data_IF_219247433245
#
_entry.id   IF_219247433245
#
_cell.length_a   1.000
_cell.length_b   1.000
_cell.length_c   1.000
_cell.angle_alpha   90.00
_cell.angle_beta   90.00
_cell.angle_gamma   90.00
#
_symmetry.space_group_name_H-M   'P 1'
#
loop_
_entity.id
_entity.type
_entity.pdbx_description
1 polymer ?
#
# COMPACT_ATOMS: atom_id res chain seq x y z
N UNK A 1 4.09 -19.84 -0.36
CA UNK A 1 3.99 -18.95 0.96
C UNK A 1 3.05 -18.10 -0.34
N UNK A 2 2.49 -17.24 0.43
CA UNK A 2 2.46 -16.08 0.00
C UNK A 2 3.20 -14.52 -0.23
N UNK A 3 3.09 -14.17 -1.77
CA UNK A 3 4.05 -13.37 -1.91
C UNK A 3 3.36 -12.19 -2.63
N UNK A 4 3.69 -10.88 -2.20
CA UNK A 4 2.93 -9.65 -2.69
C UNK A 4 3.47 -8.54 -3.52
N UNK A 5 2.67 -7.62 -4.57
CA UNK A 5 2.99 -6.46 -4.85
C UNK A 5 2.51 -5.74 -4.36
N UNK A 6 3.36 -4.41 -3.90
CA UNK A 6 2.41 -3.16 -3.34
C UNK A 6 2.61 -2.33 -4.67
N UNK A 7 1.22 -1.22 -4.92
CA UNK A 7 0.88 -0.74 -5.67
C UNK A 7 0.92 0.73 -5.59
N UNK A 8 2.02 1.40 -6.03
CA UNK A 8 2.38 2.96 -5.37
C UNK A 8 1.62 3.78 -6.03
N UNK A 9 0.73 5.07 -5.30
CA UNK A 9 0.61 6.04 -6.23
C UNK A 9 0.45 7.65 -5.18
N UNK A 10 1.23 7.82 -5.73
CA UNK A 10 2.19 9.67 -5.02
C UNK A 10 2.75 8.80 -3.68
N UNK A 11 3.31 8.07 -3.87
CA UNK A 11 4.52 7.23 -3.23
C UNK A 11 3.63 6.68 -1.93
N UNK A 12 3.01 6.44 -2.13
CA UNK A 12 1.88 5.78 -1.09
C UNK A 12 1.22 4.61 -1.54
N UNK A 13 1.51 3.10 -0.61
CA UNK A 13 0.53 1.89 -0.78
C UNK A 13 -0.71 2.15 -0.97
N UNK A 14 -1.22 2.01 -2.11
CA UNK A 14 -2.71 1.99 -2.40
C UNK A 14 -3.64 0.63 -2.42
N UNK A 15 -2.66 -0.62 -3.22
CA UNK A 15 -3.14 -1.91 -3.29
C UNK A 15 -1.91 -3.16 -3.01
N UNK A 16 -2.54 -3.79 -2.49
CA UNK A 16 -1.40 -4.90 -2.15
C UNK A 16 -2.23 -6.24 -2.44
N UNK A 17 -1.43 -6.74 -3.75
CA UNK A 17 -1.98 -8.00 -4.50
C UNK A 17 -1.08 -8.91 -3.58
N UNK A 18 -1.47 -9.97 -4.38
CA UNK A 18 -0.68 -11.50 -4.03
C UNK A 18 -0.31 -12.27 -5.10
N UNK A 19 0.72 -12.64 -5.35
CA UNK A 19 1.17 -13.02 -6.39
C UNK A 19 1.84 -14.47 -6.26
N UNK A 20 2.13 -15.30 -7.12
CA UNK A 20 2.68 -17.07 -7.10
C UNK A 20 3.83 -16.82 -7.21
N UNK A 21 4.66 -15.79 -8.03
CA UNK A 21 6.23 -15.29 -7.80
C UNK A 21 6.72 -14.08 -8.46
N UNK A 22 7.83 -14.16 -8.23
CA UNK A 22 7.85 -12.04 -8.40
C UNK A 22 8.20 -12.10 -10.49
N UNK A 23 6.96 -11.54 -10.62
CA UNK A 23 6.67 -11.03 -11.68
C UNK A 23 6.42 -9.74 -12.70
N UNK A 24 7.55 -9.06 -12.92
CA UNK A 24 7.95 -7.38 -12.82
C UNK A 24 6.78 -7.14 -14.15
N UNK A 25 7.21 -7.98 -15.53
CA UNK A 25 6.42 -6.92 -16.39
C UNK A 25 4.52 -7.21 -15.99
N UNK A 26 3.85 -8.55 -15.19
CA UNK A 26 2.55 -9.03 -15.16
C UNK A 26 2.81 -7.22 -13.86
N UNK A 27 3.30 -6.97 -13.14
CA UNK A 27 2.85 -6.36 -11.96
C UNK A 27 2.82 -4.60 -12.86
N UNK A 28 3.76 -4.51 -13.55
CA UNK A 28 3.97 -2.99 -14.05
C UNK A 28 2.89 -2.89 -15.20
N UNK A 29 2.40 -3.92 -15.83
CA UNK A 29 1.06 -3.77 -16.65
C UNK A 29 0.02 -4.11 -15.28
N UNK A 30 -0.20 -4.43 -14.31
CA UNK A 30 -1.22 -4.11 -13.60
C UNK A 30 -1.25 -2.58 -12.84
N UNK A 31 -0.26 -2.23 -12.45
CA UNK A 31 0.06 -0.98 -12.29
C UNK A 31 -0.65 -0.04 -13.49
N UNK A 32 -0.12 -0.03 -14.69
CA UNK A 32 0.04 0.80 -15.98
C UNK A 32 -2.25 1.22 -16.13
N UNK A 33 -2.64 -0.22 -16.15
CA UNK A 33 -4.00 -0.53 -16.23
C UNK A 33 -4.72 -0.39 -15.67
N UNK A 34 -4.23 0.03 -14.19
CA UNK A 34 -5.03 0.07 -12.88
C UNK A 34 -4.83 1.83 -12.76
N UNK A 35 -3.84 2.55 -13.50
CA UNK A 35 -3.67 3.51 -12.93
C UNK A 35 -2.54 3.95 -11.77
N UNK A 36 -1.87 3.14 -11.53
CA UNK A 36 -1.29 2.72 -10.12
C UNK A 36 -0.03 3.66 -10.92
N UNK A 37 1.58 4.49 -10.12
CA UNK A 37 2.38 5.03 -10.27
C UNK A 37 3.43 3.14 -10.48
N UNK A 38 3.34 2.70 -9.83
CA UNK A 38 4.91 1.81 -9.28
C UNK A 38 3.97 0.73 -8.89
N UNK A 39 4.95 -0.32 -9.14
CA UNK A 39 4.67 -1.66 -8.34
C UNK A 39 5.95 -2.13 -7.78
N UNK A 40 6.15 -2.78 -6.13
CA UNK A 40 7.19 -2.60 -5.72
C UNK A 40 7.11 -4.07 -4.85
N UNK A 41 8.07 -5.56 -5.23
CA UNK A 41 7.85 -6.50 -4.80
C UNK A 41 8.37 -6.50 -3.26
N UNK A 42 7.13 -6.96 -2.43
CA UNK A 42 8.12 -7.17 -0.74
C UNK A 42 7.69 -8.27 -0.50
N UNK A 43 7.71 -9.47 -0.97
CA UNK A 43 7.38 -10.41 -0.87
C UNK A 43 6.37 -11.44 0.00
N UNK A 44 7.19 -11.65 0.98
CA UNK A 44 5.95 -11.61 2.25
C UNK A 44 5.84 -10.71 3.48
N UNK A 45 6.80 -9.59 3.44
CA UNK A 45 6.66 -9.25 4.29
C UNK A 45 5.87 -7.79 3.49
N UNK A 46 4.51 -7.74 3.67
CA UNK A 46 3.77 -6.52 3.17
C UNK A 46 3.54 -5.47 4.15
N UNK A 47 3.81 -4.52 3.92
CA UNK A 47 3.27 -3.08 4.33
C UNK A 47 1.93 -3.20 4.81
N UNK A 48 1.82 -2.29 5.38
CA UNK A 48 0.19 -1.68 5.88
C UNK A 48 -0.31 -1.02 4.98
N UNK A 49 -1.29 -1.11 4.39
CA UNK A 49 -1.95 -0.31 3.48
C UNK A 49 -2.03 1.51 3.77
N UNK A 50 -1.56 2.22 2.86
CA UNK A 50 -1.72 3.29 2.97
C UNK A 50 -0.04 3.80 3.55
N UNK A 51 1.05 2.91 3.71
CA UNK A 51 2.57 3.45 4.00
C UNK A 51 2.96 4.04 3.40
N UNK A 52 3.65 4.82 3.49
CA UNK A 52 4.70 6.14 2.68
C UNK A 52 5.91 5.34 2.03
N UNK A 53 6.40 5.48 0.46
CA UNK A 53 7.74 4.64 0.39
C UNK A 53 8.59 5.78 -0.04
N UNK A 54 9.76 5.42 0.34
CA UNK A 54 10.58 6.75 0.04
C UNK A 54 11.79 5.97 -0.96
N UNK A 55 11.26 4.86 -1.35
CA UNK A 55 12.43 4.38 -2.61
C UNK A 55 13.34 2.91 -1.58
N UNK A 56 13.33 3.04 -0.58
CA UNK A 56 14.10 1.75 0.29
C UNK A 56 13.13 1.05 1.09
N UNK A 57 12.50 1.72 1.49
CA UNK A 57 11.64 1.12 2.89
C UNK A 57 10.25 2.05 2.72
N UNK A 58 9.75 1.04 3.54
CA UNK A 58 7.89 1.64 3.73
C UNK A 58 7.60 1.87 5.45
N UNK A 59 7.00 2.90 5.75
CA UNK A 59 6.66 3.93 6.49
C UNK A 59 4.87 3.56 6.97
N UNK A 60 4.47 3.69 8.10
CA UNK A 60 2.98 2.70 8.20
C UNK A 60 2.66 4.17 8.36
N UNK A 61 1.49 4.42 7.96
CA UNK A 61 0.81 5.71 7.94
C UNK A 61 0.35 5.95 9.36
N UNK A 62 0.13 7.19 9.99
CA UNK A 62 -0.66 7.74 11.06
C UNK A 62 -1.78 7.57 11.43
N UNK A 63 -2.35 7.73 11.86
CA UNK A 63 -4.02 7.70 12.53
C UNK A 63 -4.61 9.07 11.69
N UNK A 64 -4.01 10.19 11.61
CA UNK A 64 -4.29 11.77 11.65
C UNK A 64 -4.18 11.30 10.13
N UNK A 65 -3.49 10.64 9.62
CA UNK A 65 -3.57 10.74 7.97
C UNK A 65 -4.80 9.64 7.25
N UNK A 66 -4.92 8.68 8.20
CA UNK A 66 -5.86 7.67 8.11
C UNK A 66 -7.43 8.08 7.85
N UNK A 67 -7.27 9.02 9.21
CA UNK A 67 -9.16 10.03 9.54
C UNK A 67 -8.25 10.85 8.45
N UNK A 68 -7.41 11.48 8.05
CA UNK A 68 -8.54 12.78 7.03
C UNK A 68 -8.25 12.06 5.37
N UNK A 69 -8.79 11.04 4.58
CA UNK A 69 -8.46 10.42 3.61
C UNK A 69 -9.82 9.53 4.12
N UNK A 70 -10.36 9.91 5.39
CA UNK A 70 -11.80 9.16 5.39
C UNK A 70 -11.85 7.39 5.56
N UNK A 71 -10.83 6.37 5.50
CA UNK A 71 -9.79 4.94 6.14
C UNK A 71 -10.42 4.87 7.47
N UNK A 72 -10.15 5.80 8.21
CA UNK A 72 -10.74 5.29 10.01
C UNK A 72 -11.26 6.82 10.27
N UNK A 73 -12.49 6.61 11.18
CA UNK A 73 -13.24 7.24 11.84
C UNK A 73 -12.23 8.14 12.85
N UNK A 74 -12.66 9.49 13.43
CA UNK A 74 -11.92 10.04 14.39
C UNK A 74 -12.03 9.42 15.89
N UNK A 75 -11.70 9.56 16.62
CA UNK A 75 -11.76 8.53 17.54
C UNK A 75 -13.09 9.33 18.62
N UNK A 76 -14.13 8.54 18.69
CA UNK A 76 -14.96 9.45 19.45
C UNK A 76 -14.67 9.62 20.85
N UNK A 77 -15.32 10.94 21.19
CA UNK A 77 -14.69 11.59 22.83
C UNK A 77 -15.72 10.26 23.29
N UNK A 78 -15.92 9.73 24.15
CA UNK A 78 -16.55 9.11 24.95
C UNK A 78 -17.13 9.85 26.26
N UNK A 79 -18.11 10.12 25.90
CA UNK A 79 -18.64 11.11 26.61
C UNK A 79 -19.74 10.53 27.52
N UNK A 80 -19.42 9.48 27.69
CA UNK A 80 -20.15 8.61 28.61
C UNK A 80 -19.81 8.98 30.32
#
# INVERSE_FOLDING_TARGET
>A
MEQHYVFLKDNRVVQIAVFASQDEELADRVAQEQGFDDAVWVGEDKPAMFSSYDGTSFTAPTKEYLISIGIMNPPVEETE
#
